data_IF_231893023925
#
_entry.id   IF_231893023925
#
_cell.length_a   1.000
_cell.length_b   1.000
_cell.length_c   1.000
_cell.angle_alpha   90.00
_cell.angle_beta   90.00
_cell.angle_gamma   90.00
#
_symmetry.space_group_name_H-M   'P 1'
#
loop_
_entity.id
_entity.type
_entity.pdbx_description
1 polymer ?
#
# COMPACT_ATOMS: atom_id res chain seq x y z
N UNK A 1 37.80 30.54 -16.50
CA UNK A 1 36.72 30.39 -16.59
C UNK A 1 36.86 29.80 -15.29
N UNK A 2 36.13 29.96 -13.96
CA UNK A 2 36.63 28.86 -13.15
C UNK A 2 35.41 28.82 -12.64
N UNK A 3 34.64 27.35 -13.02
CA UNK A 3 33.92 26.80 -12.40
C UNK A 3 34.26 26.27 -11.05
N UNK A 4 33.75 27.28 -10.30
CA UNK A 4 33.64 26.58 -8.24
C UNK A 4 32.15 25.80 -8.03
N UNK A 5 32.64 24.44 -8.17
CA UNK A 5 31.74 23.13 -7.65
C UNK A 5 31.80 23.77 -6.09
N UNK A 6 30.69 24.33 -5.65
CA UNK A 6 30.54 24.59 -4.66
C UNK A 6 29.85 23.22 -4.04
N UNK A 7 30.87 22.12 -3.02
CA UNK A 7 30.68 21.23 -2.43
C UNK A 7 29.45 21.69 -1.51
N UNK A 8 28.23 21.30 -1.39
CA UNK A 8 27.21 21.56 -0.45
C UNK A 8 27.70 20.71 0.66
N UNK A 9 27.68 21.89 1.67
CA UNK A 9 28.26 21.57 3.10
C UNK A 9 27.14 20.68 3.72
N UNK A 10 26.98 19.61 4.09
CA UNK A 10 26.11 18.94 4.80
C UNK A 10 26.21 19.28 6.15
N UNK A 11 25.82 21.01 6.11
CA UNK A 11 25.52 20.72 8.25
C UNK A 11 24.48 20.19 8.70
N UNK A 12 24.66 19.11 9.95
CA UNK A 12 23.84 18.35 10.46
C UNK A 12 22.96 18.97 10.47
N UNK A 13 21.79 18.31 9.92
CA UNK A 13 20.32 18.58 9.80
C UNK A 13 20.23 18.62 11.58
N UNK A 14 19.23 19.19 12.23
CA UNK A 14 18.70 19.77 13.59
C UNK A 14 17.40 19.96 13.43
N UNK A 15 17.07 19.73 14.79
CA UNK A 15 15.25 20.16 14.38
C UNK A 15 13.90 19.85 13.40
N UNK A 16 13.15 20.29 12.93
CA UNK A 16 12.50 20.55 12.23
C UNK A 16 13.24 19.86 10.61
N UNK A 17 13.90 20.26 10.59
CA UNK A 17 14.80 19.97 9.29
C UNK A 17 15.15 18.22 9.06
N UNK A 18 15.47 17.94 10.30
CA UNK A 18 16.03 16.22 10.63
C UNK A 18 14.65 15.62 10.61
N UNK A 19 13.55 16.22 11.43
CA UNK A 19 12.88 15.39 11.77
C UNK A 19 11.97 15.42 10.01
N UNK A 20 11.77 16.10 9.44
CA UNK A 20 10.92 15.81 8.32
C UNK A 20 11.98 15.18 7.08
N UNK A 21 13.13 15.07 7.39
CA UNK A 21 14.38 14.45 6.27
C UNK A 21 13.89 12.89 6.94
N UNK A 22 13.72 12.64 7.99
CA UNK A 22 13.26 11.01 8.47
C UNK A 22 12.19 10.77 7.96
N UNK A 23 11.50 11.58 8.23
CA UNK A 23 9.45 11.00 7.73
C UNK A 23 9.49 10.41 6.08
N UNK A 24 10.30 11.58 5.59
CA UNK A 24 10.53 10.99 3.60
C UNK A 24 10.92 9.36 3.76
N UNK A 25 12.15 9.61 4.25
CA UNK A 25 12.83 8.27 4.01
C UNK A 25 11.64 7.19 5.09
N UNK A 26 11.36 7.74 5.66
CA UNK A 26 9.89 5.85 6.15
C UNK A 26 8.83 5.97 5.60
N UNK A 27 8.36 7.05 5.00
CA UNK A 27 7.18 7.03 3.99
C UNK A 27 7.87 6.08 2.61
N UNK A 28 8.64 6.03 2.20
CA UNK A 28 9.63 5.74 1.38
C UNK A 28 9.28 3.86 1.81
N UNK A 29 10.14 3.41 2.77
CA UNK A 29 10.21 2.48 3.67
C UNK A 29 8.99 1.75 3.37
N UNK A 30 8.18 2.04 3.71
CA UNK A 30 6.68 1.99 3.90
C UNK A 30 5.98 1.80 2.68
N UNK A 31 6.16 2.78 1.78
CA UNK A 31 5.74 2.27 0.38
C UNK A 31 6.15 0.65 -0.18
N UNK A 32 7.97 0.44 -0.04
CA UNK A 32 8.22 -0.74 -0.20
C UNK A 32 7.64 -1.69 0.53
N UNK A 33 7.49 -1.66 1.33
CA UNK A 33 6.41 -2.59 2.53
C UNK A 33 5.44 -2.95 1.94
N UNK A 34 4.85 -2.13 1.46
CA UNK A 34 2.96 -1.91 0.78
C UNK A 34 3.13 -2.37 -0.33
N UNK A 35 4.05 -2.41 -1.09
CA UNK A 35 4.18 -3.06 -2.49
C UNK A 35 4.47 -4.68 -2.46
N UNK A 36 5.45 -4.86 -1.52
CA UNK A 36 5.47 -6.62 -1.48
C UNK A 36 4.56 -7.27 -0.92
N UNK A 37 3.78 -6.48 0.07
CA UNK A 37 2.37 -7.02 0.63
C UNK A 37 1.29 -7.16 -0.10
N UNK A 38 1.49 -5.78 -1.16
CA UNK A 38 0.14 -5.95 -2.29
C UNK A 38 0.82 -7.13 -3.26
N UNK A 39 2.03 -7.44 -3.58
CA UNK A 39 2.47 -8.51 -4.52
C UNK A 39 1.79 -9.91 -4.01
N UNK A 40 2.38 -10.45 -2.41
CA UNK A 40 1.75 -11.49 -1.61
C UNK A 40 0.52 -11.98 -1.58
N UNK A 41 -0.39 -10.67 -1.05
CA UNK A 41 -1.60 -10.17 -1.32
C UNK A 41 -2.15 -11.04 -2.62
N UNK A 42 -1.72 -10.18 -3.14
CA UNK A 42 -2.24 -10.34 -4.88
C UNK A 42 -2.11 -12.35 -5.59
N UNK A 43 -1.24 -12.78 -4.90
CA UNK A 43 -0.32 -14.19 -5.28
C UNK A 43 -1.48 -15.30 -4.37
N UNK A 44 -1.98 -14.83 -3.07
CA UNK A 44 -3.04 -16.10 -2.06
C UNK A 44 -4.27 -15.61 -2.56
N UNK A 45 -4.66 -13.75 -2.98
CA UNK A 45 -6.32 -14.03 -3.48
C UNK A 45 -6.63 -14.87 -5.03
N UNK A 46 -5.29 -14.74 -5.52
CA UNK A 46 -5.16 -15.82 -6.95
C UNK A 46 -4.93 -17.44 -6.70
N UNK A 47 -4.91 -17.97 -5.95
CA UNK A 47 -4.96 -19.05 -5.19
C UNK A 47 -6.53 -19.14 -5.19
N UNK A 48 -6.81 -18.61 -3.79
CA UNK A 48 -8.68 -18.59 -3.48
C UNK A 48 -9.36 -18.84 -5.09
N UNK A 49 -9.34 -17.58 -5.80
CA UNK A 49 -10.14 -17.72 -7.24
C UNK A 49 -9.89 -18.78 -7.72
N UNK A 50 -8.82 -19.61 -7.57
CA UNK A 50 -8.61 -20.74 -8.04
C UNK A 50 -8.95 -22.04 -7.21
N UNK A 51 -9.37 -22.22 -6.32
CA UNK A 51 -9.36 -23.41 -5.29
C UNK A 51 -10.99 -22.96 -5.61
N UNK A 52 -11.94 -21.89 -5.71
CA UNK A 52 -13.02 -21.81 -5.79
C UNK A 52 -13.43 -22.01 -7.02
N UNK A 53 -12.57 -21.63 -8.05
CA UNK A 53 -13.29 -21.98 -9.31
C UNK A 53 -12.97 -23.87 -9.55
N UNK A 54 -11.93 -24.27 -9.21
CA UNK A 54 -11.78 -25.67 -9.23
C UNK A 54 -12.95 -26.59 -8.44
N UNK A 55 -13.26 -26.03 -7.51
CA UNK A 55 -14.71 -26.72 -6.32
C UNK A 55 -15.96 -26.85 -7.44
N UNK A 56 -16.15 -24.91 -8.27
CA UNK A 56 -17.26 -25.06 -9.11
C UNK A 56 -17.68 -25.57 -9.95
N UNK A 57 -16.23 -26.60 -10.95
CA UNK A 57 -16.65 -27.41 -11.69
C UNK A 57 -16.90 -28.58 -11.48
N UNK A 58 -16.25 -29.13 -10.42
CA UNK A 58 -16.47 -30.16 -9.69
C UNK A 58 -18.12 -30.52 -9.47
N UNK A 59 -18.45 -29.57 -8.93
CA UNK A 59 -20.15 -29.28 -8.14
C UNK A 59 -21.12 -29.65 -9.40
N UNK A 60 -20.40 -28.80 -10.81
CA UNK A 60 -21.38 -28.94 -11.93
C UNK A 60 -21.26 -30.06 -12.57
N UNK A 61 -19.91 -31.09 -12.64
CA UNK A 61 -19.90 -32.61 -13.33
C UNK A 61 -20.72 -33.53 -12.05
N UNK A 62 -20.56 -33.54 -11.06
CA UNK A 62 -21.17 -34.00 -10.38
C UNK A 62 -23.05 -34.15 -10.16
N UNK A 63 -23.60 -32.86 -10.69
CA UNK A 63 -25.00 -33.03 -11.40
C UNK A 63 -25.30 -33.15 -12.21
N UNK A 64 -24.15 -33.47 -13.43
CA UNK A 64 -24.23 -34.23 -14.62
C UNK A 64 -24.07 -35.49 -14.78
N UNK A 65 -23.28 -36.14 -13.81
CA UNK A 65 -22.95 -37.36 -13.59
C UNK A 65 -24.12 -38.24 -13.05
N UNK A 66 -25.41 -37.56 -12.45
CA UNK A 66 -26.27 -38.36 -12.19
C UNK A 66 -27.04 -38.67 -12.95
N UNK A 67 -26.87 -39.52 -14.24
CA UNK A 67 -27.48 -39.54 -15.43
C UNK A 67 -26.97 -40.87 -15.36
N UNK A 68 -25.56 -41.18 -14.89
CA UNK A 68 -25.32 -42.45 -15.59
C UNK A 68 -23.85 -42.84 -15.14
N UNK A 69 -23.65 -44.54 -15.01
CA UNK A 69 -22.44 -45.02 -13.90
C UNK A 69 -22.23 -46.50 -14.73
N UNK A 70 -20.58 -46.61 -13.92
CA UNK A 70 -19.53 -46.07 -13.41
C UNK A 70 -17.93 -46.31 -13.97
N UNK A 71 -17.03 -45.47 -14.06
CA UNK A 71 -15.54 -46.15 -13.88
C UNK A 71 -14.51 -45.11 -14.00
N UNK A 72 -13.69 -45.04 -13.29
CA UNK A 72 -12.13 -44.69 -14.09
C UNK A 72 -11.31 -43.66 -13.08
N UNK A 73 -10.57 -44.24 -12.25
CA UNK A 73 -9.60 -43.29 -11.90
C UNK A 73 -9.15 -41.96 -12.28
N UNK A 74 -8.40 -41.56 -11.60
CA UNK A 74 -7.43 -40.48 -11.43
C UNK A 74 -7.66 -39.39 -10.17
N UNK A 75 -5.76 -39.70 -9.59
CA UNK A 75 -5.62 -39.06 -8.54
C UNK A 75 -5.30 -37.39 -8.37
N UNK A 76 -6.88 -36.64 -8.85
CA UNK A 76 -6.87 -35.55 -8.41
C UNK A 76 -6.66 -34.74 -6.95
N UNK A 77 -5.49 -34.28 -6.34
CA UNK A 77 -5.10 -33.63 -5.59
C UNK A 77 -5.75 -32.54 -4.70
N UNK A 78 -7.25 -32.67 -3.89
CA UNK A 78 -8.21 -32.26 -3.52
C UNK A 78 -7.62 -31.14 -2.56
N UNK A 79 -7.70 -30.25 -3.48
CA UNK A 79 -8.08 -28.80 -2.75
C UNK A 79 -9.52 -28.72 -1.99
N UNK A 80 -9.40 -29.69 -0.55
CA UNK A 80 -10.42 -29.47 0.38
C UNK A 80 -11.07 -28.42 0.88
N UNK A 81 -12.06 -27.81 1.50
CA UNK A 81 -12.34 -27.37 2.67
C UNK A 81 -11.08 -26.26 3.22
N UNK A 82 -9.87 -27.46 3.75
CA UNK A 82 -9.04 -27.00 5.02
C UNK A 82 -8.57 -25.98 4.27
N UNK A 83 -7.67 -26.39 2.91
CA UNK A 83 -6.80 -25.39 2.13
C UNK A 83 -7.43 -24.14 2.03
N UNK A 84 -8.06 -24.18 1.58
CA UNK A 84 -9.61 -22.64 1.21
C UNK A 84 -9.47 -21.77 2.49
N UNK A 85 -9.69 -22.43 3.48
CA UNK A 85 -9.36 -21.59 4.97
C UNK A 85 -8.06 -21.42 5.09
N UNK A 86 -6.75 -22.27 4.84
CA UNK A 86 -5.47 -22.12 4.87
C UNK A 86 -5.59 -20.66 4.54
N UNK A 87 -5.85 -20.58 3.06
CA UNK A 87 -5.39 -19.42 2.45
C UNK A 87 -5.98 -17.77 2.50
N UNK A 88 -7.10 -18.31 3.19
CA UNK A 88 -8.09 -16.92 3.74
C UNK A 88 -7.43 -16.58 5.07
N UNK A 89 -6.86 -17.31 6.02
CA UNK A 89 -6.09 -16.99 6.68
C UNK A 89 -5.13 -16.32 6.76
N UNK A 90 -4.08 -16.83 5.43
CA UNK A 90 -3.11 -16.16 4.88
C UNK A 90 -3.04 -14.74 4.44
N UNK A 91 -4.77 -14.82 3.67
CA UNK A 91 -5.00 -13.33 3.26
C UNK A 91 -5.07 -12.29 4.41
N UNK A 92 -6.25 -12.82 4.89
CA UNK A 92 -6.19 -11.76 6.35
C UNK A 92 -5.02 -11.31 7.14
N UNK A 93 -4.22 -12.35 7.36
CA UNK A 93 -2.63 -11.95 7.82
C UNK A 93 -2.17 -10.81 6.86
N UNK A 94 -2.43 -10.91 5.84
CA UNK A 94 -1.62 -9.69 4.93
C UNK A 94 -2.34 -8.46 5.13
N UNK A 95 -3.46 -8.58 5.04
CA UNK A 95 -4.25 -7.53 5.17
C UNK A 95 -4.32 -6.54 6.55
N UNK A 96 -3.94 -7.45 7.61
CA UNK A 96 -3.46 -6.68 9.11
C UNK A 96 -2.14 -6.40 8.56
N UNK A 97 -0.87 -6.60 8.28
CA UNK A 97 0.17 -5.91 8.19
C UNK A 97 0.01 -4.78 7.39
N UNK A 98 -0.89 -5.24 6.31
CA UNK A 98 -1.38 -3.52 5.71
C UNK A 98 -1.66 -2.83 6.44
N UNK A 99 -2.76 -2.98 7.09
CA UNK A 99 -3.54 -1.96 8.09
C UNK A 99 -1.92 -1.50 9.14
N UNK A 100 -1.16 -2.36 9.71
CA UNK A 100 -0.14 -1.67 10.63
C UNK A 100 0.76 -1.16 9.63
N UNK A 101 0.40 -0.90 8.46
CA UNK A 101 1.36 -0.01 7.76
C UNK A 101 0.79 1.47 7.36
N UNK A 102 -0.37 1.56 7.60
CA UNK A 102 -1.72 2.54 7.48
C UNK A 102 -1.13 3.22 8.87
N UNK A 103 -1.11 2.53 10.19
CA UNK A 103 -1.22 2.58 11.47
C UNK A 103 0.54 3.71 11.53
N UNK A 104 1.13 3.15 10.93
CA UNK A 104 2.71 3.86 11.11
C UNK A 104 2.68 5.24 10.27
N UNK A 105 1.62 5.52 8.61
CA UNK A 105 1.59 6.22 7.77
C UNK A 105 0.72 7.47 8.87
N UNK A 106 -0.04 6.95 9.91
CA UNK A 106 -0.90 8.06 11.05
C UNK A 106 0.03 8.41 11.65
N UNK A 107 0.86 7.65 12.22
CA UNK A 107 1.82 8.27 13.34
C UNK A 107 3.06 9.08 12.31
N UNK A 108 3.10 8.90 10.93
CA UNK A 108 4.51 9.65 10.57
C UNK A 108 3.47 11.12 10.41
N UNK A 109 2.53 11.04 10.18
CA UNK A 109 1.28 12.53 9.82
C UNK A 109 1.45 13.27 11.48
N UNK A 110 1.34 12.40 12.59
CA UNK A 110 1.11 13.17 13.75
C UNK A 110 2.43 14.04 14.23
N UNK A 111 3.25 13.24 13.50
CA UNK A 111 4.92 13.91 13.57
C UNK A 111 5.22 14.99 13.16
N UNK A 112 4.61 14.78 12.01
CA UNK A 112 4.52 16.04 10.55
C UNK A 112 3.43 17.47 11.20
N UNK A 113 2.30 16.82 11.73
CA UNK A 113 1.56 17.57 12.22
C UNK A 113 2.16 18.69 13.60
N UNK A 114 3.08 17.98 14.72
CA UNK A 114 4.01 18.66 15.84
C UNK A 114 4.99 19.51 14.96
N UNK A 115 5.70 18.80 13.92
CA UNK A 115 6.44 19.61 13.30
C UNK A 115 5.74 21.36 12.65
N UNK A 116 5.15 20.61 12.36
CA UNK A 116 3.79 22.13 11.49
C UNK A 116 3.78 23.32 12.35
N UNK A 117 3.05 22.59 13.77
CA UNK A 117 2.87 23.27 15.31
C UNK A 117 3.75 24.04 15.76
N UNK A 118 5.08 23.19 15.37
CA UNK A 118 6.43 24.10 16.42
C UNK A 118 6.42 25.33 15.49
N UNK A 119 6.82 24.77 13.93
CA UNK A 119 7.01 26.23 13.14
C UNK A 119 6.20 27.46 13.04
N UNK A 120 4.86 26.71 13.35
CA UNK A 120 3.93 28.26 13.26
C UNK A 120 4.06 29.35 14.45
N UNK A 121 4.45 28.31 15.50
CA UNK A 121 4.58 28.78 17.13
C UNK A 121 6.12 29.21 16.69
N UNK A 122 7.18 29.32 16.12
CA UNK A 122 8.28 29.90 15.80
C UNK A 122 8.44 30.91 15.03
N UNK A 123 7.80 30.87 13.97
CA UNK A 123 7.48 31.76 13.04
C UNK A 123 6.58 33.03 13.26
N UNK A 124 5.20 32.33 13.65
CA UNK A 124 3.89 33.20 13.58
C UNK A 124 3.57 33.31 12.14
N UNK A 125 2.48 34.37 12.15
CA UNK A 125 1.71 33.96 11.14
C UNK A 125 2.73 34.57 9.62
N UNK A 126 4.12 35.75 10.07
CA UNK A 126 5.13 35.01 8.97
C UNK A 126 5.34 34.47 8.28
N UNK A 127 5.71 32.90 9.18
CA UNK A 127 6.33 31.94 8.62
C UNK A 127 7.90 31.79 8.61
N UNK A 128 8.22 30.88 7.58
CA UNK A 128 9.65 30.99 8.10
C UNK A 128 10.01 31.65 7.04
N UNK A 129 11.29 32.62 6.65
CA UNK A 129 11.74 33.48 6.17
C UNK A 129 12.23 32.41 4.59
N UNK A 130 13.27 31.46 4.70
CA UNK A 130 13.62 30.83 4.14
C UNK A 130 13.65 28.91 4.09
N UNK A 131 12.99 28.17 2.98
CA UNK A 131 12.62 26.78 3.22
C UNK A 131 13.65 25.93 3.56
N UNK A 132 12.35 25.00 4.74
CA UNK A 132 13.70 24.26 5.08
C UNK A 132 14.66 23.33 4.59
N UNK A 133 14.41 22.81 3.14
CA UNK A 133 15.17 22.16 2.25
C UNK A 133 15.58 23.27 1.29
N UNK A 134 14.74 22.89 -0.01
CA UNK A 134 14.88 23.69 -1.70
C UNK A 134 13.82 24.50 -1.88
N UNK A 135 12.02 24.06 -1.92
CA UNK A 135 11.19 25.02 -2.23
C UNK A 135 10.54 25.00 -1.72
N UNK A 136 9.77 24.01 -0.50
CA UNK A 136 8.54 24.01 0.36
C UNK A 136 8.95 24.42 1.79
N UNK A 137 7.73 24.73 2.11
CA UNK A 137 7.04 24.99 3.49
C UNK A 137 6.60 24.04 3.68
N UNK A 138 6.91 24.26 5.30
CA UNK A 138 6.27 22.93 6.46
C UNK A 138 4.97 22.82 5.97
N UNK A 139 4.12 23.14 5.17
CA UNK A 139 2.74 23.20 4.87
C UNK A 139 2.63 22.20 3.69
N UNK A 140 3.81 22.37 2.87
CA UNK A 140 3.47 21.61 1.61
C UNK A 140 3.98 20.32 2.28
N UNK A 141 4.81 19.83 3.09
CA UNK A 141 4.85 18.44 3.83
C UNK A 141 4.14 18.03 3.98
N UNK A 142 3.45 18.68 4.79
CA UNK A 142 1.93 17.66 5.45
C UNK A 142 1.02 17.88 4.71
N UNK A 143 0.70 18.41 3.71
CA UNK A 143 -0.03 18.67 2.85
C UNK A 143 -0.05 17.17 1.98
N UNK A 144 1.03 17.38 1.14
CA UNK A 144 1.53 15.93 0.70
C UNK A 144 1.48 14.38 1.37
N UNK A 145 2.18 15.18 2.36
CA UNK A 145 2.38 13.69 3.61
C UNK A 145 0.35 12.89 3.80
N UNK A 146 -0.04 14.25 3.88
CA UNK A 146 -1.61 13.64 3.95
C UNK A 146 -2.14 13.20 2.54
N UNK A 147 -1.98 13.47 1.75
CA UNK A 147 -2.68 13.30 0.37
C UNK A 147 -2.36 11.45 0.51
N UNK A 148 -1.09 11.23 0.53
CA UNK A 148 -0.58 10.20 0.61
C UNK A 148 -1.65 8.68 1.36
N UNK A 149 -1.59 9.43 2.81
CA UNK A 149 -2.30 8.85 3.62
C UNK A 149 -3.64 8.55 3.47
N UNK A 150 -4.54 9.69 3.04
CA UNK A 150 -5.50 9.19 2.39
C UNK A 150 -6.04 8.28 1.73
N UNK A 151 -5.24 8.23 0.51
CA UNK A 151 -4.36 7.27 -0.51
C UNK A 151 -4.85 5.65 0.09
N UNK A 152 -3.59 5.56 0.77
CA UNK A 152 -3.39 4.23 1.14
C UNK A 152 -4.61 3.83 2.43
N UNK A 153 -5.13 4.56 3.02
CA UNK A 153 -6.21 4.39 3.64
C UNK A 153 -7.81 4.00 3.05
N UNK A 154 -7.87 4.62 1.94
CA UNK A 154 -8.63 4.85 1.03
C UNK A 154 -8.13 2.85 0.36
N UNK A 155 -7.32 2.66 -0.38
CA UNK A 155 -6.75 1.60 -0.84
C UNK A 155 -7.10 0.17 0.31
N UNK A 156 -6.90 0.80 1.60
CA UNK A 156 -6.81 -0.53 2.12
C UNK A 156 -8.34 -1.22 2.97
N UNK A 157 -9.01 -0.09 2.88
CA UNK A 157 -10.29 -0.34 2.86
C UNK A 157 -10.83 -1.31 1.93
N UNK A 158 -10.42 -0.99 0.59
CA UNK A 158 -10.67 -1.97 -0.36
C UNK A 158 -10.28 -2.92 0.00
N UNK A 159 -9.02 -3.46 0.27
CA UNK A 159 -8.33 -4.90 0.11
C UNK A 159 -9.10 -5.48 1.69
N UNK A 160 -9.76 -4.83 2.41
CA UNK A 160 -10.27 -5.80 3.71
C UNK A 160 -11.67 -6.26 3.11
N UNK A 161 -12.56 -5.35 2.33
CA UNK A 161 -13.33 -5.45 1.90
C UNK A 161 -13.40 -7.31 1.05
N UNK A 162 -12.08 -6.88 -0.09
CA UNK A 162 -11.84 -8.04 -0.89
C UNK A 162 -11.61 -8.74 0.13
N UNK A 163 -10.88 -9.37 0.84
CA UNK A 163 -10.50 -9.98 2.14
C UNK A 163 -11.86 -10.71 2.63
N UNK A 164 -12.91 -9.92 3.15
CA UNK A 164 -14.11 -10.19 2.90
C UNK A 164 -14.78 -11.39 2.13
N UNK A 165 -14.65 -10.43 1.00
CA UNK A 165 -15.90 -11.18 0.34
C UNK A 165 -15.15 -12.10 -0.66
N UNK A 166 -14.31 -12.22 -1.31
CA UNK A 166 -13.54 -13.20 -1.88
C UNK A 166 -13.68 -14.93 -1.96
N UNK A 167 -13.85 -15.25 -0.76
CA UNK A 167 -13.87 -16.81 -0.82
C UNK A 167 -15.46 -16.76 -0.56
N UNK A 168 -16.28 -15.47 -0.31
CA UNK A 168 -18.02 -15.66 -0.46
C UNK A 168 -18.40 -15.77 -1.85
N UNK A 169 -17.73 -15.28 -2.46
CA UNK A 169 -18.18 -14.70 -4.06
C UNK A 169 -18.12 -16.04 -5.11
N UNK A 170 -19.71 -15.89 -5.84
CA UNK A 170 -20.06 -17.12 -6.72
C UNK A 170 -19.47 -16.70 -7.99
N UNK A 171 -19.44 -15.29 -7.99
CA UNK A 171 -19.79 -14.60 -9.93
C UNK A 171 -18.02 -14.55 -10.09
N UNK A 172 -17.62 -15.62 -11.27
CA UNK A 172 -16.40 -15.63 -11.97
C UNK A 172 -15.39 -14.08 -12.14
N UNK A 173 -16.87 -13.29 -12.71
CA UNK A 173 -16.35 -11.82 -13.79
C UNK A 173 -16.70 -10.47 -12.12
N UNK A 174 -16.82 -11.38 -11.29
CA UNK A 174 -16.58 -10.22 -9.76
C UNK A 174 -15.73 -10.71 -8.66
N UNK A 175 -14.96 -11.84 -9.20
CA UNK A 175 -13.78 -12.41 -8.64
C UNK A 175 -12.93 -11.68 -9.50
N UNK A 176 -12.71 -11.82 -10.95
CA UNK A 176 -12.38 -10.73 -11.57
C UNK A 176 -12.00 -9.37 -11.31
N UNK A 177 -13.39 -8.61 -10.61
CA UNK A 177 -13.05 -7.73 -10.89
C UNK A 177 -11.94 -7.65 -9.17
N UNK A 178 -12.41 -8.28 -8.31
CA UNK A 178 -11.71 -7.91 -7.37
C UNK A 178 -10.14 -8.65 -7.78
N UNK A 179 -9.82 -9.21 -8.41
CA UNK A 179 -8.47 -9.48 -8.74
C UNK A 179 -7.79 -8.14 -9.66
N UNK A 180 -8.73 -7.45 -10.40
CA UNK A 180 -8.09 -6.33 -11.34
C UNK A 180 -7.76 -5.35 -9.85
N UNK A 181 -8.76 -4.98 -8.96
CA UNK A 181 -8.78 -4.05 -7.96
C UNK A 181 -7.97 -4.19 -7.19
N UNK A 182 -7.49 -5.71 -6.77
CA UNK A 182 -5.98 -5.61 -5.64
C UNK A 182 -4.56 -5.32 -6.67
N UNK A 183 -5.00 -6.11 -8.24
CA UNK A 183 -3.30 -5.40 -8.65
C UNK A 183 -3.20 -4.16 -9.00
N UNK A 184 -4.42 -3.14 -9.60
CA UNK A 184 -4.40 -1.86 -10.20
C UNK A 184 -4.07 -0.59 -8.87
N UNK A 185 -4.70 -1.24 -7.94
CA UNK A 185 -5.12 -0.14 -6.18
C UNK A 185 -4.96 1.18 -7.22
N UNK A 186 -7.15 0.94 -7.32
CA UNK A 186 -7.57 2.39 -7.80
C UNK A 186 -7.81 3.34 -6.83
N UNK A 187 -7.00 3.37 -5.81
CA UNK A 187 -7.04 4.40 -4.67
C UNK A 187 -5.55 5.00 -4.23
N UNK A 188 -4.82 4.73 -4.92
CA UNK A 188 -3.32 4.85 -5.05
C UNK A 188 -3.14 5.39 -6.42
N UNK A 189 -3.51 6.88 -7.36
CA UNK A 189 -3.56 7.38 -8.16
C UNK A 189 -1.79 7.35 -8.72
N UNK A 190 -1.58 7.41 -10.08
CA UNK A 190 0.00 7.75 -10.43
C UNK A 190 0.31 8.60 -9.62
N UNK A 191 -0.33 10.40 -9.27
CA UNK A 191 -0.15 11.46 -8.77
C UNK A 191 0.38 11.17 -6.94
N UNK A 192 0.31 10.03 -6.50
CA UNK A 192 0.77 9.54 -5.20
C UNK A 192 2.40 9.13 -5.31
N UNK A 193 2.54 8.29 -6.39
CA UNK A 193 4.03 8.05 -6.26
C UNK A 193 4.69 9.04 -6.79
N UNK A 194 4.50 10.21 -8.05
CA UNK A 194 4.75 11.64 -8.22
C UNK A 194 5.38 12.35 -6.93
N UNK A 195 4.07 12.21 -6.26
CA UNK A 195 4.20 13.15 -4.73
C UNK A 195 5.32 12.52 -3.72
N UNK A 196 5.57 11.37 -3.74
CA UNK A 196 6.65 10.51 -3.10
C UNK A 196 7.92 11.08 -3.92
N UNK A 197 8.01 11.12 -4.66
CA UNK A 197 9.54 11.23 -5.55
C UNK A 197 9.62 12.61 -5.53
N UNK A 198 8.35 13.82 -4.98
CA UNK A 198 8.85 15.12 -5.07
C UNK A 198 9.11 14.84 -3.44
N UNK A 199 8.58 14.72 -2.25
CA UNK A 199 8.62 14.39 -1.11
C UNK A 199 10.10 14.18 -0.82
N UNK A 200 10.67 13.09 -1.86
CA UNK A 200 12.29 12.30 -1.47
C UNK A 200 13.30 13.00 -2.17
N UNK A 201 12.96 13.99 -3.51
CA UNK A 201 13.59 15.45 -4.18
C UNK A 201 13.95 16.31 -3.45
N UNK A 202 13.05 16.86 -2.66
CA UNK A 202 12.96 17.73 -1.79
C UNK A 202 13.62 17.93 -0.68
N UNK A 203 13.92 16.87 -0.23
CA UNK A 203 14.32 16.18 1.17
C UNK A 203 15.81 15.39 1.05
N UNK A 204 16.44 15.87 -0.38
CA UNK A 204 17.24 15.38 -0.48
C UNK A 204 18.19 14.23 -0.54
N UNK A 205 16.91 13.30 -0.73
CA UNK A 205 16.95 11.69 -1.06
C UNK A 205 17.08 11.28 -1.85
N UNK A 206 16.75 12.10 -2.96
CA UNK A 206 16.97 11.89 -4.37
C UNK A 206 17.60 13.12 -5.41
N UNK A 207 18.42 13.00 -6.01
CA UNK A 207 19.38 14.26 -6.82
C UNK A 207 18.11 14.74 -7.68
N UNK A 208 18.58 16.05 -7.64
CA UNK A 208 17.84 17.04 -8.16
C UNK A 208 18.52 17.25 -9.91
#
# INVERSE_FOLDING_TARGET
>A
ITQSSAKKKCSALTGSARKIKDNAADWHNLLLRWEKLNDEGFKVAGRIVELRLMRSQRDELLLLDSTSAPAGSSSLQTGGPPELQDECCKLKDIVDKMASMVMKMQHLMASQQGVQDLEEFQFRAGGRRLPLFHSWDTKAFGDSSRALLESFTEELKLKQMIQEELAHTWSSDLCMVYMSCWLHQPFIPPDARLTLEALLLETGHRPL
#
